data_IF_980894777488
#
_entry.id   IF_980894777488
#
_cell.length_a   1.000
_cell.length_b   1.000
_cell.length_c   1.000
_cell.angle_alpha   90.00
_cell.angle_beta   90.00
_cell.angle_gamma   90.00
#
_symmetry.space_group_name_H-M   'P 1'
#
loop_
_entity.id
_entity.type
_entity.pdbx_description
1 polymer ?
#
# COMPACT_ATOMS: atom_id res chain seq x y z
N UNK A 1 -19.87 -32.50 17.84
CA UNK A 1 -18.77 -31.71 17.90
C UNK A 1 -17.79 -31.03 16.71
N UNK A 2 -18.43 -29.71 16.17
CA UNK A 2 -17.10 -29.65 15.19
C UNK A 2 -15.81 -28.69 15.24
N UNK A 3 -14.36 -29.51 15.77
CA UNK A 3 -13.30 -29.30 15.65
C UNK A 3 -13.55 -27.54 15.28
N UNK A 4 -13.16 -26.69 15.79
CA UNK A 4 -12.48 -25.10 15.97
C UNK A 4 -11.39 -25.41 15.17
N UNK A 5 -11.78 -24.92 14.07
CA UNK A 5 -10.14 -24.53 13.34
C UNK A 5 -9.70 -23.22 13.94
N UNK A 6 -8.61 -23.70 14.65
CA UNK A 6 -8.19 -22.67 15.74
C UNK A 6 -7.29 -21.60 14.93
N UNK A 7 -7.76 -21.10 14.15
CA UNK A 7 -7.09 -19.67 13.58
C UNK A 7 -5.84 -19.52 14.42
N UNK A 8 -4.97 -19.69 14.20
CA UNK A 8 -3.94 -19.48 14.92
C UNK A 8 -3.31 -17.66 14.88
N UNK A 9 -3.43 -16.98 15.97
CA UNK A 9 -3.32 -15.35 15.98
C UNK A 9 -2.82 -15.24 14.65
N UNK A 10 -3.21 -14.31 14.17
CA UNK A 10 -2.92 -13.63 13.02
C UNK A 10 -1.56 -12.92 13.25
N UNK A 11 -0.32 -13.94 12.87
CA UNK A 11 0.62 -13.34 12.65
C UNK A 11 0.84 -11.53 12.51
N UNK A 12 0.83 -10.53 12.98
CA UNK A 12 0.83 -9.23 12.21
C UNK A 12 1.63 -9.36 11.05
N UNK A 13 1.31 -9.36 10.25
CA UNK A 13 0.89 -9.58 8.98
C UNK A 13 2.62 -8.02 8.64
N UNK A 14 3.68 -8.29 9.18
CA UNK A 14 4.43 -8.03 9.11
C UNK A 14 5.42 -7.56 7.91
N UNK A 15 5.16 -6.68 7.46
CA UNK A 15 5.73 -6.85 6.26
C UNK A 15 6.65 -7.31 5.87
N UNK A 16 7.26 -7.81 4.91
CA UNK A 16 8.58 -8.53 4.49
C UNK A 16 9.59 -7.57 4.35
N UNK A 17 9.02 -6.18 3.26
CA UNK A 17 9.89 -4.94 2.91
C UNK A 17 9.36 -3.28 3.39
N UNK A 18 10.15 -3.16 3.24
CA UNK A 18 10.02 -1.62 2.94
C UNK A 18 9.29 -0.93 1.42
N UNK A 19 8.02 -0.14 2.19
CA UNK A 19 7.43 0.53 0.46
C UNK A 19 7.91 1.92 0.61
N UNK A 20 8.39 2.33 -0.26
CA UNK A 20 8.30 3.62 -0.93
C UNK A 20 6.84 4.35 -1.42
N UNK A 21 6.12 4.90 -0.78
CA UNK A 21 4.69 5.67 -0.74
C UNK A 21 4.92 6.37 -2.20
N UNK A 22 4.22 7.01 -2.98
CA UNK A 22 4.30 7.89 -3.97
C UNK A 22 2.82 8.48 -4.17
N UNK A 23 2.13 9.54 -3.97
CA UNK A 23 1.09 9.83 -3.83
C UNK A 23 0.79 10.76 -5.25
N UNK A 24 -0.31 10.20 -5.60
CA UNK A 24 -0.84 11.24 -7.04
C UNK A 24 -1.05 12.70 -6.77
N UNK A 25 -0.34 13.48 -7.70
CA UNK A 25 -0.86 15.09 -7.12
C UNK A 25 -2.47 15.26 -7.71
N UNK A 26 -2.64 14.61 -8.77
CA UNK A 26 -4.32 15.22 -9.32
C UNK A 26 -4.95 14.46 -8.65
N UNK A 27 -5.08 13.33 -8.74
CA UNK A 27 -5.64 12.32 -7.33
C UNK A 27 -5.20 12.04 -5.70
N UNK A 28 -5.00 13.00 -4.75
CA UNK A 28 -4.56 12.61 -3.67
C UNK A 28 -4.85 11.25 -3.03
N UNK A 29 -6.19 10.71 -3.44
CA UNK A 29 -6.50 9.41 -2.79
C UNK A 29 -6.01 8.30 -3.10
N UNK A 30 -5.32 9.06 -4.30
CA UNK A 30 -3.98 7.47 -5.37
C UNK A 30 -2.91 7.45 -4.88
N UNK A 31 -2.41 6.09 -4.14
CA UNK A 31 -1.14 5.78 -3.64
C UNK A 31 -0.86 4.71 -4.65
N UNK A 32 0.77 5.14 -4.37
CA UNK A 32 1.51 4.15 -5.31
C UNK A 32 2.72 3.31 -4.49
N UNK A 33 2.58 2.22 -3.66
CA UNK A 33 3.51 1.62 -3.07
C UNK A 33 5.08 0.80 -3.73
N UNK A 34 5.86 0.98 -4.17
CA UNK A 34 6.71 0.58 -4.40
C UNK A 34 7.93 0.12 -3.54
N UNK A 35 8.26 -1.42 -3.29
CA UNK A 35 9.27 -1.87 -2.60
C UNK A 35 10.34 -1.28 -2.86
N UNK A 36 11.44 -1.07 -1.65
CA UNK A 36 12.45 -0.55 -1.88
C UNK A 36 13.74 -1.11 -2.40
N UNK A 37 13.86 -2.18 -2.42
CA UNK A 37 14.23 -3.48 -3.07
C UNK A 37 14.18 -3.41 -4.72
N UNK A 38 13.36 -2.68 -5.27
CA UNK A 38 12.67 -2.63 -6.55
C UNK A 38 13.32 -1.54 -7.41
N UNK A 39 13.57 -1.83 -8.71
CA UNK A 39 13.46 -0.45 -9.83
C UNK A 39 11.85 0.12 -9.28
N UNK A 40 11.74 1.52 -9.58
CA UNK A 40 11.26 2.53 -9.66
C UNK A 40 10.25 2.74 -10.95
N UNK A 41 9.55 2.69 -10.94
CA UNK A 41 8.52 2.16 -12.30
C UNK A 41 8.60 4.05 -12.74
N UNK A 42 8.89 3.89 -13.98
CA UNK A 42 9.19 4.77 -14.97
C UNK A 42 7.94 6.49 -14.82
N UNK A 43 6.63 5.68 -14.94
CA UNK A 43 5.24 6.49 -14.53
C UNK A 43 5.60 7.34 -13.07
N UNK A 44 6.19 6.81 -12.22
CA UNK A 44 6.30 7.41 -10.76
C UNK A 44 7.42 8.66 -11.48
N UNK A 45 8.39 8.70 -11.98
CA UNK A 45 8.90 9.52 -12.71
C UNK A 45 8.46 10.99 -13.30
N UNK A 46 7.27 10.61 -13.43
CA UNK A 46 6.40 11.89 -14.10
C UNK A 46 6.02 12.66 -13.29
N UNK A 47 5.98 14.47 -13.27
CA UNK A 47 5.90 15.36 -12.52
C UNK A 47 4.23 15.37 -12.01
N UNK A 48 3.56 14.17 -11.93
CA UNK A 48 2.12 13.53 -11.43
C UNK A 48 2.71 13.00 -10.10
N UNK A 49 3.54 12.41 -10.16
CA UNK A 49 3.37 11.85 -8.33
C UNK A 49 4.64 12.11 -7.45
N UNK A 50 4.43 12.40 -6.39
CA UNK A 50 5.10 12.55 -5.28
C UNK A 50 5.89 11.59 -3.97
N UNK A 51 6.96 11.75 -3.89
CA UNK A 51 7.85 10.75 -2.49
C UNK A 51 7.03 11.31 -1.31
N UNK A 52 5.96 10.71 -0.62
CA UNK A 52 5.29 10.83 0.39
C UNK A 52 5.94 10.03 1.48
N UNK A 53 5.99 9.45 1.65
CA UNK A 53 7.06 8.37 2.68
C UNK A 53 7.22 7.35 2.31
N UNK A 54 8.46 6.48 3.72
CA UNK A 54 8.60 5.01 3.04
C UNK A 54 7.04 3.88 4.57
N UNK A 55 7.25 3.28 4.40
CA UNK A 55 6.07 2.10 4.89
C UNK A 55 7.26 1.29 5.76
N UNK A 56 7.64 1.52 6.56
CA UNK A 56 8.28 0.30 7.25
C UNK A 56 7.58 -0.98 7.56
N UNK A 57 7.76 -2.18 7.83
CA UNK A 57 7.35 -3.13 8.19
C UNK A 57 6.48 -3.35 8.87
N UNK A 58 7.50 -2.69 10.32
CA UNK A 58 6.58 -2.34 11.54
C UNK A 58 5.36 -1.39 11.41
N UNK A 59 5.58 -0.06 10.63
CA UNK A 59 5.06 0.69 10.92
C UNK A 59 3.48 0.71 10.62
N UNK A 60 2.36 1.18 10.99
CA UNK A 60 1.10 1.14 10.77
C UNK A 60 0.65 1.14 9.37
N UNK A 61 -0.48 0.33 8.73
CA UNK A 61 -0.68 0.31 7.60
C UNK A 61 -1.34 1.70 6.99
N UNK A 62 -1.09 2.36 6.19
CA UNK A 62 -1.94 3.83 5.74
C UNK A 62 -3.32 2.85 5.42
N UNK A 63 -4.55 3.58 5.37
CA UNK A 63 -6.04 3.39 5.57
C UNK A 63 -5.96 3.04 3.94
N UNK A 64 -6.34 1.71 3.24
CA UNK A 64 -7.00 1.14 2.35
C UNK A 64 -5.81 0.43 1.77
N UNK A 65 -4.23 0.51 2.42
CA UNK A 65 -3.18 -0.11 2.44
C UNK A 65 -4.09 -1.47 2.69
N UNK A 66 -3.25 -2.76 1.78
CA UNK A 66 -3.83 -4.20 1.90
C UNK A 66 -2.82 -4.90 1.74
N UNK A 67 -2.10 -5.55 2.46
CA UNK A 67 -0.82 -6.66 2.85
C UNK A 67 -0.59 -7.53 1.91
N UNK A 68 -1.91 -8.46 1.59
CA UNK A 68 -1.80 -9.41 0.95
C UNK A 68 -2.08 -9.02 -0.58
N UNK A 69 -2.81 -7.81 -1.08
CA UNK A 69 -3.26 -7.57 -2.16
C UNK A 69 -1.46 -7.01 -2.50
N UNK A 70 -0.64 -5.86 -1.72
CA UNK A 70 0.16 -5.55 -2.21
C UNK A 70 1.15 -6.57 -2.61
N UNK A 71 1.61 -7.49 -1.83
CA UNK A 71 2.14 -8.76 -1.91
C UNK A 71 2.29 -9.40 -3.42
N UNK A 72 0.74 -9.49 -3.60
CA UNK A 72 0.40 -9.89 -5.22
C UNK A 72 0.86 -8.66 -6.22
N UNK A 73 0.17 -8.09 -5.91
CA UNK A 73 0.21 -7.04 -7.08
C UNK A 73 2.03 -6.44 -7.28
N UNK A 74 2.84 -6.41 -6.32
CA UNK A 74 4.12 -6.12 -6.47
C UNK A 74 5.02 -7.56 -7.04
N UNK A 75 4.29 -8.33 -6.44
CA UNK A 75 5.07 -9.88 -7.70
C UNK A 75 4.72 -9.96 -9.23
N UNK A 76 3.71 -8.98 -9.64
CA UNK A 76 3.44 -9.17 -11.23
C UNK A 76 3.60 -7.80 -11.46
N UNK A 77 3.55 -7.09 -11.01
CA UNK A 77 3.70 -5.54 -11.49
C UNK A 77 4.94 -4.78 -10.89
N UNK A 78 5.48 -5.16 -9.94
CA UNK A 78 6.53 -4.34 -9.63
C UNK A 78 6.29 -3.13 -8.46
N UNK A 79 5.01 -3.17 -8.37
CA UNK A 79 4.77 -2.61 -7.87
C UNK A 79 3.02 -2.42 -7.14
N UNK A 80 2.10 -1.84 -6.28
CA UNK A 80 0.44 -1.86 -5.68
C UNK A 80 0.14 -0.11 -5.89
N UNK A 81 -1.00 -0.78 -6.19
CA UNK A 81 -1.60 0.99 -6.75
C UNK A 81 -3.05 0.50 -5.37
N UNK A 82 -3.51 1.61 -4.94
CA UNK A 82 -4.34 1.55 -3.63
C UNK A 82 -4.87 2.89 -3.65
N UNK A 83 -5.90 3.41 -3.49
CA UNK A 83 -6.87 4.53 -2.83
C UNK A 83 -6.94 4.42 -1.00
N UNK A 84 -6.67 5.51 -0.54
CA UNK A 84 -6.75 5.44 0.37
C UNK A 84 -8.36 5.71 0.54
N UNK A 85 -8.78 4.48 2.02
CA UNK A 85 -10.36 4.56 2.01
C UNK A 85 -10.03 5.07 3.64
N UNK A 86 -10.95 6.50 3.84
CA UNK A 86 -11.17 6.95 5.18
C UNK A 86 -11.08 8.71 5.11
N UNK A 87 -10.62 9.18 3.87
CA UNK A 87 -10.37 10.61 3.63
C UNK A 87 -12.28 11.39 3.91
N UNK A 88 -12.32 12.23 4.67
CA UNK A 88 -13.52 12.44 4.38
C UNK A 88 -13.76 12.89 3.18
N UNK A 89 -15.07 12.13 2.59
CA UNK A 89 -15.55 13.16 1.75
C UNK A 89 -15.79 14.34 1.48
N UNK A 90 -15.38 15.39 1.76
CA UNK A 90 -15.80 16.73 1.37
C UNK A 90 -16.33 16.67 0.42
N UNK A 91 -17.85 16.87 1.54
CA UNK A 91 -19.35 16.83 0.88
C UNK A 91 -19.33 17.28 -0.84
N UNK A 92 -19.38 16.92 -1.77
CA UNK A 92 -19.23 17.71 -2.96
C UNK A 92 -20.82 18.29 -3.47
N UNK A 93 -20.17 19.83 -3.69
CA UNK A 93 -21.08 20.49 -3.22
C UNK A 93 -22.19 20.54 -4.62
#
# INVERSE_FOLDING_TARGET
>A
MPSAQQLAPARPYMRDCTYNLFRNKQRPELICAVPEDRPVPSFLGSRQWIFERHLQPLDTAVPGFEDHAANVGVRFNGFYLFHLTGLPREMAA
#
